data_IF_740678027160
#
_entry.id   IF_740678027160
#
_cell.length_a   1.000
_cell.length_b   1.000
_cell.length_c   1.000
_cell.angle_alpha   90.00
_cell.angle_beta   90.00
_cell.angle_gamma   90.00
#
_symmetry.space_group_name_H-M   'P 1'
#
loop_
_entity.id
_entity.type
_entity.pdbx_description
1 polymer ?
#
# COMPACT_ATOMS: atom_id res chain seq x y z
N UNK A 1 12.99 -24.74 23.50
CA UNK A 1 11.72 -24.61 23.68
C UNK A 1 12.06 -22.88 24.08
N UNK A 2 11.64 -22.20 23.44
CA UNK A 2 11.75 -20.18 23.19
C UNK A 2 10.86 -20.20 24.40
N UNK A 3 11.93 -19.51 25.45
CA UNK A 3 11.15 -18.87 27.07
C UNK A 3 10.79 -17.10 26.89
N UNK A 4 9.61 -17.33 27.14
CA UNK A 4 8.74 -15.87 27.33
C UNK A 4 8.47 -15.23 25.85
N UNK A 5 8.65 -15.93 24.98
CA UNK A 5 7.41 -15.73 23.78
C UNK A 5 6.11 -15.60 23.95
N UNK A 6 5.16 -15.03 23.69
CA UNK A 6 3.85 -14.99 23.20
C UNK A 6 3.40 -14.81 21.82
N UNK A 7 2.80 -15.53 21.28
CA UNK A 7 2.66 -15.53 20.06
C UNK A 7 0.55 -15.23 19.62
N UNK A 8 0.37 -13.93 19.37
CA UNK A 8 -1.13 -13.49 18.99
C UNK A 8 -1.68 -13.59 17.56
N UNK A 9 -2.58 -14.59 17.41
CA UNK A 9 -2.83 -14.46 16.12
C UNK A 9 -4.14 -13.52 15.73
N UNK A 10 -4.36 -12.62 15.06
CA UNK A 10 -5.32 -11.83 14.95
C UNK A 10 -6.57 -12.96 13.95
N UNK A 11 -7.83 -12.03 13.69
CA UNK A 11 -8.83 -12.83 12.77
C UNK A 11 -8.45 -12.99 11.28
N UNK A 12 -7.30 -12.40 11.31
CA UNK A 12 -7.21 -12.03 9.15
C UNK A 12 -6.49 -13.53 8.76
N UNK A 13 -5.93 -14.09 9.61
CA UNK A 13 -4.86 -15.37 9.30
C UNK A 13 -5.04 -16.54 10.14
N UNK A 14 -5.91 -17.34 10.72
CA UNK A 14 -5.61 -18.15 12.20
C UNK A 14 -4.89 -18.95 11.95
N UNK A 15 -4.60 -19.76 10.39
CA UNK A 15 -3.80 -21.17 9.77
C UNK A 15 -2.31 -20.87 9.94
N UNK A 16 -1.99 -19.19 9.58
CA UNK A 16 -0.75 -19.29 9.82
C UNK A 16 -0.41 -18.43 10.81
N UNK A 17 -1.30 -18.16 11.68
CA UNK A 17 -0.48 -18.35 13.41
C UNK A 17 -0.04 -19.40 13.58
N UNK A 18 -0.94 -20.44 13.21
CA UNK A 18 -0.87 -22.35 14.26
C UNK A 18 0.62 -22.56 13.24
N UNK A 19 0.42 -22.26 12.25
CA UNK A 19 1.87 -22.72 11.23
C UNK A 19 3.17 -22.10 12.02
N UNK A 20 3.32 -20.93 12.75
CA UNK A 20 4.05 -20.28 13.19
C UNK A 20 4.46 -20.66 14.53
N UNK A 21 3.03 -20.90 15.27
CA UNK A 21 3.37 -21.56 16.31
C UNK A 21 3.75 -22.80 16.49
N UNK A 22 3.47 -23.71 15.69
CA UNK A 22 3.81 -25.11 15.73
C UNK A 22 5.48 -25.53 15.46
N UNK A 23 5.99 -24.73 14.29
CA UNK A 23 7.39 -24.51 13.67
C UNK A 23 8.09 -24.06 15.52
N UNK A 24 7.91 -23.11 15.88
CA UNK A 24 8.59 -22.29 17.33
C UNK A 24 8.44 -23.41 18.43
N UNK A 25 7.64 -24.05 18.39
CA UNK A 25 7.01 -25.29 19.70
C UNK A 25 6.35 -24.50 20.44
N UNK A 26 5.57 -23.43 20.35
CA UNK A 26 4.99 -23.09 21.30
C UNK A 26 3.35 -22.75 20.86
N UNK A 27 2.33 -22.92 22.16
CA UNK A 27 0.61 -22.86 21.57
C UNK A 27 0.70 -21.13 21.60
N UNK A 28 -0.31 -20.46 20.51
CA UNK A 28 -0.96 -19.66 20.60
C UNK A 28 -1.72 -19.08 21.78
N UNK A 29 -1.46 -17.55 21.45
CA UNK A 29 -2.36 -17.07 23.00
C UNK A 29 -3.19 -17.55 23.05
N UNK A 30 -4.09 -17.60 24.45
CA UNK A 30 -5.70 -17.16 24.76
C UNK A 30 -5.92 -16.06 24.83
N UNK A 31 -6.80 -15.69 23.13
CA UNK A 31 -7.25 -14.14 23.26
C UNK A 31 -8.69 -13.96 22.69
N UNK A 32 -9.56 -13.48 23.29
CA UNK A 32 -10.65 -13.28 22.85
C UNK A 32 -11.03 -12.29 21.93
N UNK A 33 -11.05 -12.33 20.42
CA UNK A 33 -11.47 -11.02 19.70
C UNK A 33 -12.88 -11.78 19.26
N UNK A 34 -13.36 -10.50 19.05
CA UNK A 34 -14.81 -10.36 18.74
C UNK A 34 -15.35 -8.99 18.30
N UNK A 35 -16.72 -8.83 17.51
CA UNK A 35 -17.65 -7.37 17.47
C UNK A 35 -18.57 -7.70 18.10
N UNK A 36 -18.92 -6.21 18.72
CA UNK A 36 -20.05 -5.64 19.09
C UNK A 36 -21.18 -5.78 18.18
N UNK A 37 -22.53 -5.63 18.47
CA UNK A 37 -23.42 -5.38 17.90
C UNK A 37 -23.27 -4.24 16.22
N UNK A 38 -22.83 -3.29 16.97
CA UNK A 38 -22.79 -1.89 16.04
C UNK A 38 -21.16 -1.74 15.35
N UNK A 39 -21.05 -3.11 15.36
CA UNK A 39 -19.51 -3.06 14.48
C UNK A 39 -18.13 -3.13 15.11
N UNK A 40 -18.09 -2.41 16.50
CA UNK A 40 -16.90 -2.25 17.25
C UNK A 40 -16.30 -3.49 17.56
N UNK A 41 -14.68 -3.17 17.46
CA UNK A 41 -14.12 -4.75 17.80
C UNK A 41 -13.43 -4.66 18.96
N UNK A 42 -14.24 -5.89 19.23
CA UNK A 42 -13.38 -5.99 20.93
C UNK A 42 -12.15 -7.00 21.12
N UNK A 43 -11.37 -7.11 22.03
CA UNK A 43 -10.08 -7.33 22.00
C UNK A 43 -9.94 -8.38 23.69
N UNK A 44 -9.89 -9.00 23.80
CA UNK A 44 -9.47 -9.34 25.38
C UNK A 44 -8.40 -10.72 25.42
N UNK A 45 -7.55 -9.97 26.26
CA UNK A 45 -5.93 -10.94 26.35
C UNK A 45 -6.13 -11.59 27.61
N UNK A 46 -6.40 -13.60 27.73
CA UNK A 46 -6.61 -14.06 28.57
C UNK A 46 -5.12 -14.33 29.32
N UNK A 47 -4.22 -14.16 28.81
CA UNK A 47 -2.73 -14.38 29.76
C UNK A 47 -1.98 -13.69 30.03
N UNK A 48 -1.23 -14.09 30.94
CA UNK A 48 -0.65 -12.34 31.28
C UNK A 48 0.64 -12.55 29.98
N UNK A 49 0.86 -11.01 29.28
CA UNK A 49 1.83 -10.81 28.68
C UNK A 49 3.13 -9.67 29.32
N UNK A 50 3.02 -9.34 30.79
CA UNK A 50 3.31 -8.82 31.24
C UNK A 50 5.28 -9.53 31.42
N UNK A 51 6.19 -8.72 30.99
CA UNK A 51 7.58 -9.03 30.98
C UNK A 51 7.82 -9.90 29.48
N UNK A 52 6.93 -10.10 28.80
CA UNK A 52 6.89 -11.50 27.42
C UNK A 52 7.32 -10.67 26.46
N UNK A 53 7.82 -10.88 25.34
CA UNK A 53 8.18 -10.52 23.49
C UNK A 53 6.90 -11.48 23.31
N UNK A 54 6.47 -10.12 23.10
CA UNK A 54 4.94 -10.56 22.45
C UNK A 54 4.86 -10.34 21.26
N UNK A 55 4.40 -11.00 19.96
CA UNK A 55 4.44 -11.02 18.13
C UNK A 55 2.98 -11.01 18.34
N UNK A 56 2.40 -10.20 17.29
CA UNK A 56 0.66 -9.98 16.85
C UNK A 56 1.07 -10.22 15.44
N UNK A 57 0.42 -11.51 15.51
CA UNK A 57 0.56 -11.73 13.49
C UNK A 57 -1.08 -11.41 12.88
N UNK A 58 -0.79 -10.89 12.23
CA UNK A 58 -2.11 -10.32 11.49
C UNK A 58 -1.71 -9.37 10.07
N UNK A 59 -2.80 -9.99 8.85
CA UNK A 59 -2.49 -9.77 7.76
C UNK A 59 -3.48 -8.69 7.51
N UNK A 60 -2.68 -7.84 5.90
CA UNK A 60 -3.91 -6.75 5.54
C UNK A 60 -4.83 -7.14 4.68
N UNK A 61 -5.73 -8.40 4.87
CA UNK A 61 -6.63 -9.31 3.83
C UNK A 61 -8.03 -8.33 3.24
N UNK A 62 -8.69 -9.14 3.14
CA UNK A 62 -10.50 -8.39 2.46
C UNK A 62 -10.90 -7.26 3.29
N UNK A 63 -10.95 -7.77 4.69
CA UNK A 63 -11.41 -6.41 5.62
C UNK A 63 -10.27 -5.58 5.94
N UNK A 64 -9.41 -4.94 5.47
CA UNK A 64 -8.53 -4.20 6.12
C UNK A 64 -8.21 -3.58 7.02
N UNK A 65 -9.46 -2.90 7.29
CA UNK A 65 -9.76 -1.61 8.13
C UNK A 65 -10.58 -2.38 9.51
N UNK A 66 -10.72 -3.31 9.37
CA UNK A 66 -11.13 -4.53 10.60
C UNK A 66 -9.95 -4.59 11.06
N UNK A 67 -9.27 -5.47 10.41
CA UNK A 67 -7.97 -6.22 11.08
C UNK A 67 -7.20 -4.72 11.41
N UNK A 68 -6.64 -3.91 10.62
CA UNK A 68 -6.11 -2.79 11.49
C UNK A 68 -6.53 -2.56 12.63
N UNK A 69 -7.92 -2.22 12.73
CA UNK A 69 -8.05 -1.54 14.39
C UNK A 69 -7.94 -2.75 15.13
N UNK A 70 -8.43 -4.06 14.54
CA UNK A 70 -8.39 -5.33 15.46
C UNK A 70 -6.18 -5.43 15.99
N UNK A 71 -5.90 -5.37 15.00
CA UNK A 71 -4.22 -4.87 15.63
C UNK A 71 -3.75 -4.01 16.45
N UNK A 72 -4.38 -2.36 16.23
CA UNK A 72 -3.83 -1.35 16.91
C UNK A 72 -4.18 -1.75 18.21
N UNK A 73 -5.93 -2.28 18.41
CA UNK A 73 -6.19 -2.30 19.94
C UNK A 73 -5.17 -3.33 20.43
N UNK A 74 -4.96 -4.06 19.64
CA UNK A 74 -4.04 -5.59 20.49
C UNK A 74 -2.86 -5.23 20.73
N UNK A 75 -2.25 -4.36 19.99
CA UNK A 75 -1.10 -3.98 20.37
C UNK A 75 -1.19 -2.88 21.46
N UNK A 76 -2.01 -1.87 21.69
CA UNK A 76 -2.77 -0.88 22.87
C UNK A 76 -2.40 -1.78 24.25
N UNK A 77 -3.35 -2.64 24.09
CA UNK A 77 -3.60 -4.04 24.70
C UNK A 77 -2.83 -4.36 25.81
N UNK A 78 -1.32 -5.02 24.59
CA UNK A 78 -0.07 -6.14 25.17
C UNK A 78 0.14 -4.99 26.11
N UNK A 79 0.97 -3.42 25.40
CA UNK A 79 1.47 -2.38 26.18
C UNK A 79 1.18 -2.02 27.45
N UNK A 80 -0.79 -1.57 27.33
CA UNK A 80 -0.96 -1.82 28.65
C UNK A 80 -0.80 -2.17 29.98
N UNK A 81 -0.42 -4.14 29.37
CA UNK A 81 -0.41 -5.29 30.25
C UNK A 81 0.71 -5.38 30.88
N UNK A 82 2.02 -4.23 30.37
CA UNK A 82 3.04 -4.31 30.45
C UNK A 82 4.21 -5.51 29.79
N UNK A 83 3.54 -5.67 28.43
CA UNK A 83 4.93 -6.67 27.81
C UNK A 83 5.96 -5.54 27.62
N UNK A 84 7.19 -6.44 27.65
CA UNK A 84 8.54 -6.01 27.70
C UNK A 84 8.46 -5.83 26.42
N UNK A 85 8.24 -6.25 25.05
CA UNK A 85 8.17 -5.78 23.84
C UNK A 85 7.04 -6.25 22.91
N UNK A 86 6.62 -5.28 22.15
CA UNK A 86 5.36 -6.12 20.92
C UNK A 86 6.10 -5.77 19.75
N UNK A 87 5.56 -6.68 19.18
CA UNK A 87 6.36 -7.06 17.34
C UNK A 87 5.19 -7.13 16.65
N UNK A 88 4.99 -6.52 15.80
CA UNK A 88 3.74 -6.42 14.83
C UNK A 88 4.31 -7.40 13.54
N UNK A 89 3.71 -8.31 13.52
CA UNK A 89 4.23 -9.36 12.19
C UNK A 89 2.58 -9.17 11.39
N UNK A 90 3.35 -8.30 10.09
CA UNK A 90 2.05 -8.33 9.21
C UNK A 90 2.51 -8.79 8.00
N UNK A 91 1.70 -10.24 7.87
CA UNK A 91 2.57 -11.03 5.87
C UNK A 91 2.20 -10.14 5.33
N UNK A 92 1.26 -9.37 5.07
CA UNK A 92 0.88 -8.25 3.72
C UNK A 92 0.57 -6.86 4.80
N UNK A 93 1.63 -5.84 4.26
CA UNK A 93 1.66 -4.33 5.29
C UNK A 93 0.21 -3.65 4.11
N UNK A 94 -0.75 -3.46 5.12
CA UNK A 94 -1.80 -2.79 5.09
C UNK A 94 -1.78 -0.97 4.11
N UNK A 95 -2.26 -1.02 2.56
CA UNK A 95 -2.20 0.50 2.05
C UNK A 95 -0.55 0.97 2.03
N UNK A 96 0.33 -0.26 1.41
CA UNK A 96 1.13 -0.10 1.08
C UNK A 96 1.38 0.24 -0.69
N UNK A 97 0.45 0.18 -1.35
CA UNK A 97 0.01 0.21 -2.67
C UNK A 97 -0.11 2.30 -3.09
N UNK A 98 -0.86 2.58 -1.68
CA UNK A 98 -0.99 4.33 -1.73
C UNK A 98 0.40 4.81 -1.75
N UNK A 99 0.70 5.00 -2.87
CA UNK A 99 2.65 5.89 -2.91
C UNK A 99 2.29 7.49 -2.81
N UNK A 100 2.91 7.50 -1.59
CA UNK A 100 3.26 9.73 -1.26
C UNK A 100 3.40 10.27 -2.62
N UNK A 101 3.13 9.82 -3.32
CA UNK A 101 3.69 10.27 -5.19
C UNK A 101 2.76 11.37 -5.21
N UNK A 102 3.03 12.87 -5.34
CA UNK A 102 4.49 13.15 -6.29
C UNK A 102 5.56 13.76 -5.35
N UNK A 103 6.14 12.47 -4.74
CA UNK A 103 6.99 13.00 -3.67
C UNK A 103 8.47 13.26 -4.52
N UNK A 104 8.49 14.51 -5.56
CA UNK A 104 9.90 15.27 -5.35
C UNK A 104 10.05 16.34 -4.18
N UNK A 105 10.43 15.76 -3.15
CA UNK A 105 11.29 16.59 -1.99
C UNK A 105 12.05 16.90 -2.44
N UNK A 106 12.37 18.39 -3.41
CA UNK A 106 13.28 18.84 -3.72
C UNK A 106 14.26 19.07 -2.39
N UNK A 107 15.71 18.87 -2.11
CA UNK A 107 16.08 19.34 -1.28
C UNK A 107 16.12 18.68 0.44
N UNK A 108 15.93 17.09 0.35
CA UNK A 108 15.70 16.70 1.67
C UNK A 108 17.21 15.54 1.51
N UNK A 109 18.18 16.17 2.11
CA UNK A 109 19.53 14.90 1.93
C UNK A 109 19.28 13.24 2.56
N UNK A 110 19.24 12.77 1.93
CA UNK A 110 19.64 11.23 2.09
C UNK A 110 20.23 10.83 3.58
N UNK A 111 20.05 10.03 4.26
CA UNK A 111 20.77 9.53 5.50
C UNK A 111 21.09 10.97 6.65
N UNK A 112 21.02 10.71 7.73
CA UNK A 112 21.49 11.54 8.67
C UNK A 112 22.77 11.02 9.35
N UNK A 113 23.91 10.94 8.38
CA UNK A 113 25.01 10.45 8.88
C UNK A 113 25.37 11.03 10.38
N UNK A 114 26.30 10.18 10.72
CA UNK A 114 26.61 10.61 12.71
C UNK A 114 27.65 11.68 12.35
N UNK A 115 27.20 12.69 13.29
CA UNK A 115 28.00 14.03 12.91
C UNK A 115 29.04 13.62 14.43
N UNK A 116 30.67 13.30 13.81
CA UNK A 116 31.93 13.67 14.27
C UNK A 116 32.60 14.51 13.27
N UNK A 117 32.88 16.21 14.43
CA UNK A 117 33.94 16.86 13.82
C UNK A 117 33.79 17.96 13.33
N UNK A 118 33.05 18.91 14.00
CA UNK A 118 33.88 20.60 14.04
C UNK A 118 33.53 21.15 12.65
N UNK A 119 34.00 23.01 12.37
CA UNK A 119 32.85 23.58 13.06
C UNK A 119 32.34 24.39 12.16
N UNK A 120 31.54 25.62 12.34
CA UNK A 120 31.27 26.95 12.68
C UNK A 120 30.34 27.50 11.33
N UNK A 121 29.26 27.60 11.54
CA UNK A 121 28.05 29.02 11.28
C UNK A 121 26.29 29.34 11.80
N UNK A 122 26.48 30.24 12.77
CA UNK A 122 25.07 30.29 13.17
C UNK A 122 24.19 30.63 12.79
N UNK A 123 23.51 29.89 13.10
CA UNK A 123 21.88 30.11 12.13
C UNK A 123 21.05 29.84 13.36
N UNK A 124 20.23 30.42 14.13
CA UNK A 124 19.19 30.53 15.12
C UNK A 124 18.11 30.16 14.35
N UNK A 125 17.57 28.74 14.49
CA UNK A 125 16.23 29.20 14.13
C UNK A 125 15.38 29.63 15.19
N UNK A 126 15.34 30.31 15.57
CA UNK A 126 13.78 31.07 16.38
C UNK A 126 12.40 31.57 15.16
N UNK A 127 11.85 30.74 15.13
CA UNK A 127 10.47 30.50 14.58
C UNK A 127 9.13 31.05 15.50
N UNK A 128 9.37 32.29 16.50
CA UNK A 128 8.21 32.64 16.68
C UNK A 128 8.33 34.47 16.46
N UNK A 129 7.06 34.86 15.49
CA UNK A 129 7.11 36.60 15.12
C UNK A 129 6.56 37.29 16.78
N UNK A 130 7.74 38.57 16.87
CA UNK A 130 7.91 38.82 18.17
C UNK A 130 6.53 39.76 17.88
N UNK A 131 5.77 39.82 19.41
CA UNK A 131 4.93 40.77 19.38
C UNK A 131 4.94 42.12 19.55
N UNK A 132 4.27 43.10 19.16
CA UNK A 132 5.36 44.51 19.14
C UNK A 132 4.67 45.05 20.15
N UNK A 133 5.89 45.59 21.21
CA UNK A 133 5.20 46.33 22.16
C UNK A 133 5.22 48.10 22.10
N UNK A 134 4.51 48.76 23.14
CA UNK A 134 4.62 50.06 22.70
C UNK A 134 5.72 50.79 23.20
N UNK A 135 7.37 51.17 22.70
CA UNK A 135 8.02 52.39 22.99
C UNK A 135 9.55 52.01 22.52
N UNK A 136 9.82 51.51 21.66
CA UNK A 136 11.26 50.74 20.73
C UNK A 136 11.23 51.39 19.58
N UNK A 137 12.37 52.30 18.62
CA UNK A 137 12.12 52.82 17.82
C UNK A 137 12.50 51.87 16.44
N UNK A 138 12.22 51.53 15.00
CA UNK A 138 12.46 50.69 14.02
C UNK A 138 14.12 50.86 13.64
N UNK A 139 14.35 50.07 13.52
CA UNK A 139 16.14 49.60 12.70
C UNK A 139 15.49 49.81 10.87
N UNK A 140 15.92 50.60 10.61
CA UNK A 140 16.07 51.08 9.23
C UNK A 140 16.82 50.34 8.38
N UNK A 141 15.80 49.34 7.43
CA UNK A 141 15.97 48.40 6.21
C UNK A 141 15.04 48.26 5.42
N UNK A 142 14.27 49.01 4.63
CA UNK A 142 13.31 48.48 4.03
C UNK A 142 12.95 49.86 2.72
N UNK A 143 14.21 50.28 2.53
CA UNK A 143 13.52 51.23 1.25
C UNK A 143 13.89 51.14 -0.54
N UNK A 144 14.21 49.82 -0.90
CA UNK A 144 14.93 49.40 -1.93
C UNK A 144 13.51 48.81 -3.09
N UNK A 145 12.28 48.25 -2.35
CA UNK A 145 11.47 47.11 -2.91
C UNK A 145 9.97 47.63 -3.55
N UNK A 146 10.29 49.15 -2.85
CA UNK A 146 8.58 49.35 -3.11
C UNK A 146 8.36 50.19 -4.69
N UNK A 147 9.49 50.71 -5.29
CA UNK A 147 9.47 51.36 -6.50
C UNK A 147 9.48 50.68 -7.79
N UNK A 148 9.53 49.39 -7.46
CA UNK A 148 9.13 47.94 -9.01
C UNK A 148 8.61 47.51 -8.60
N UNK A 149 7.22 47.50 -7.14
CA UNK A 149 5.98 47.22 -7.23
C UNK A 149 5.12 48.28 -7.86
N UNK A 150 5.29 49.23 -7.75
CA UNK A 150 4.60 50.23 -8.47
C UNK A 150 4.79 50.78 -10.32
N UNK A 151 6.05 50.04 -10.73
CA UNK A 151 6.17 49.99 -11.80
C UNK A 151 5.06 48.93 -12.52
N UNK A 152 4.76 48.06 -12.13
CA UNK A 152 4.16 46.94 -12.33
C UNK A 152 3.03 47.13 -12.76
N UNK A 153 2.10 47.73 -11.39
CA UNK A 153 0.81 47.70 -11.37
C UNK A 153 0.34 49.33 -12.26
N UNK A 154 0.97 50.18 -12.51
CA UNK A 154 0.55 51.33 -13.58
C UNK A 154 0.80 50.62 -15.25
N UNK A 155 0.99 49.67 -15.88
CA UNK A 155 1.16 48.93 -16.60
C UNK A 155 -0.39 48.10 -16.60
N UNK A 156 -0.94 48.10 -16.09
CA UNK A 156 -2.31 47.01 -15.52
C UNK A 156 -3.54 47.52 -15.56
N UNK A 157 -3.55 48.93 -15.72
CA UNK A 157 -4.40 49.88 -15.66
C UNK A 157 -4.31 50.79 -16.70
N UNK A 158 -4.52 50.84 -18.21
CA UNK A 158 -4.32 51.48 -19.56
C UNK A 158 -5.22 50.88 -20.39
N UNK A 159 -5.77 49.43 -20.23
CA UNK A 159 -6.81 48.81 -21.28
C UNK A 159 -8.47 48.79 -20.49
N UNK A 160 -8.92 49.30 -20.38
CA UNK A 160 -10.36 49.37 -20.30
C UNK A 160 -10.91 51.27 -20.09
N UNK A 161 -11.12 51.63 -21.31
CA UNK A 161 -12.44 52.63 -21.38
C UNK A 161 -12.56 52.70 -22.60
N UNK A 162 -13.50 52.85 -23.36
CA UNK A 162 -14.54 53.10 -24.27
C UNK A 162 -15.73 52.83 -24.41
N UNK A 163 -16.67 54.08 -23.95
CA UNK A 163 -18.44 54.58 -23.96
C UNK A 163 -19.13 53.22 -23.83
N UNK A 164 -20.08 53.59 -23.03
CA UNK A 164 -21.89 54.10 -23.51
C UNK A 164 -22.57 53.12 -22.57
N UNK A 165 -23.39 54.06 -21.59
CA UNK A 165 -24.30 53.95 -20.22
C UNK A 165 -25.70 53.42 -21.06
N UNK A 166 -26.82 53.29 -20.60
CA UNK A 166 -27.32 53.58 -19.03
C UNK A 166 -28.07 52.96 -18.21
N UNK A 167 -28.17 53.30 -17.14
CA UNK A 167 -29.44 53.42 -16.06
C UNK A 167 -29.88 52.39 -14.99
N UNK A 168 -29.76 52.57 -13.28
CA UNK A 168 -30.24 51.90 -12.42
C UNK A 168 -31.92 52.06 -11.87
N UNK A 169 -32.29 50.99 -11.93
CA UNK A 169 -33.68 50.97 -10.74
C UNK A 169 -33.34 50.19 -9.87
N UNK A 170 -33.00 49.78 -8.12
CA UNK A 170 -33.75 50.39 -7.44
C UNK A 170 -34.27 49.09 -6.62
N UNK A 171 -33.79 48.65 -5.72
CA UNK A 171 -34.01 47.86 -3.97
C UNK A 171 -35.41 48.37 -3.45
N UNK A 172 -36.19 47.32 -2.90
CA UNK A 172 -35.97 46.61 -2.07
C UNK A 172 -36.78 45.44 -1.61
N UNK A 173 -36.13 44.55 -0.82
CA UNK A 173 -36.19 43.71 0.80
C UNK A 173 -35.37 42.44 1.05
N UNK A 174 -35.13 42.37 2.59
CA UNK A 174 -34.75 41.61 3.21
C UNK A 174 -35.88 41.72 4.38
N UNK A 175 -35.16 40.65 5.79
CA UNK A 175 -34.63 39.03 6.19
C UNK A 175 -35.92 39.02 6.72
N UNK A 176 -35.35 37.70 7.65
CA UNK A 176 -34.23 37.46 8.27
C UNK A 176 -33.62 35.73 8.49
N UNK A 177 -32.77 35.44 9.03
CA UNK A 177 -32.55 34.36 9.92
C UNK A 177 -33.12 33.81 10.86
N UNK A 178 -32.78 32.26 11.20
CA UNK A 178 -33.30 31.29 11.69
C UNK A 178 -32.61 30.54 12.43
N UNK A 179 -32.54 29.66 13.49
CA UNK A 179 -31.55 28.51 13.44
C UNK A 179 -32.73 27.40 13.56
N UNK A 180 -32.51 26.28 13.40
CA UNK A 180 -33.04 24.81 14.68
C UNK A 180 -32.85 24.04 14.44
N UNK A 181 -32.83 23.00 15.45
CA UNK A 181 -32.38 21.75 15.39
C UNK A 181 -33.77 20.97 15.23
N UNK A 182 -33.73 19.88 14.43
CA UNK A 182 -34.61 18.72 14.68
C UNK A 182 -34.49 17.50 13.80
N UNK A 183 -34.68 16.62 14.35
CA UNK A 183 -34.56 15.18 14.04
C UNK A 183 -36.12 14.38 13.19
N UNK A 184 -36.00 13.85 12.49
CA UNK A 184 -37.44 12.74 12.68
C UNK A 184 -36.99 11.76 10.77
N UNK A 185 -36.56 10.46 11.27
CA UNK A 185 -37.63 9.37 10.54
C UNK A 185 -37.29 8.74 8.97
N UNK A 186 -36.72 7.69 9.26
CA UNK A 186 -36.57 6.56 8.44
C UNK A 186 -38.18 6.47 7.58
N UNK A 187 -38.08 6.04 5.97
CA UNK A 187 -38.65 4.68 5.41
C UNK A 187 -38.05 3.74 5.03
N UNK A 188 -38.02 2.69 5.62
CA UNK A 188 -37.79 1.40 4.58
C UNK A 188 -38.54 1.19 3.70
N UNK A 189 -38.62 1.04 2.05
CA UNK A 189 -39.45 -0.01 1.67
C UNK A 189 -38.39 -0.73 0.08
N UNK A 190 -38.66 -1.71 0.56
CA UNK A 190 -38.11 -3.02 -0.39
C UNK A 190 -39.11 -3.27 -1.26
N UNK A 191 -39.45 -2.58 -2.77
CA UNK A 191 -40.27 -3.57 -3.51
C UNK A 191 -39.02 -4.47 -4.97
N UNK A 192 -38.88 -5.11 -4.65
CA UNK A 192 -38.79 -6.45 -5.90
C UNK A 192 -39.94 -6.82 -6.57
N UNK A 193 -39.46 -6.23 -7.65
CA UNK A 193 -40.28 -6.79 -9.32
C UNK A 193 -39.06 -7.36 -10.17
N UNK A 194 -39.21 -8.83 -10.27
CA UNK A 194 -38.14 -9.45 -11.03
C UNK A 194 -38.99 -9.36 -12.53
N UNK A 195 -37.99 -9.07 -12.97
CA UNK A 195 -38.64 -8.58 -14.92
C UNK A 195 -37.38 -9.69 -15.44
N UNK A 196 -37.51 -10.77 -16.07
CA UNK A 196 -36.60 -11.23 -16.89
C UNK A 196 -36.21 -10.42 -18.16
N UNK A 197 -34.73 -10.06 -18.43
CA UNK A 197 -34.57 -9.21 -19.87
C UNK A 197 -32.81 -9.19 -19.69
N UNK A 198 -32.40 -9.49 -20.71
CA UNK A 198 -30.98 -9.82 -21.58
C UNK A 198 -30.07 -8.37 -20.65
N UNK A 199 -29.52 -8.36 -19.72
CA UNK A 199 -27.86 -7.73 -19.26
C UNK A 199 -27.23 -7.29 -20.39
N UNK A 200 -27.29 -6.44 -21.09
CA UNK A 200 -25.76 -5.59 -21.12
C UNK A 200 -24.80 -5.15 -20.51
N UNK A 201 -23.77 -5.29 -20.32
CA UNK A 201 -23.14 -4.82 -18.97
C UNK A 201 -22.65 -3.80 -19.45
N UNK A 202 -23.36 -2.43 -19.48
CA UNK A 202 -22.94 -0.86 -19.39
C UNK A 202 -22.36 -1.01 -18.38
N UNK A 203 -21.07 -1.00 -17.90
CA UNK A 203 -19.53 -0.20 -17.69
C UNK A 203 -20.35 1.02 -17.13
N UNK A 204 -20.66 1.22 -15.40
CA UNK A 204 -20.29 2.16 -14.84
C UNK A 204 -19.19 1.74 -14.18
N UNK A 205 -18.12 2.46 -15.02
CA UNK A 205 -17.10 2.80 -14.87
C UNK A 205 -17.22 4.54 -14.08
N UNK A 206 -17.88 4.44 -13.05
CA UNK A 206 -17.64 6.18 -12.45
C UNK A 206 -16.10 7.04 -13.14
N UNK A 207 -16.75 8.12 -13.89
CA UNK A 207 -15.90 9.23 -14.71
C UNK A 207 -15.35 9.24 -13.48
N UNK A 208 -14.08 9.17 -13.20
CA UNK A 208 -13.01 9.69 -12.08
C UNK A 208 -12.59 11.10 -12.87
N UNK A 209 -13.33 12.50 -12.27
CA UNK A 209 -12.64 13.32 -13.03
C UNK A 209 -11.56 13.70 -12.85
N UNK A 210 -10.54 13.46 -14.11
CA UNK A 210 -9.26 13.43 -13.86
C UNK A 210 -8.57 15.13 -13.26
N UNK A 211 -8.45 15.38 -12.01
CA UNK A 211 -7.96 16.22 -11.12
C UNK A 211 -7.27 17.39 -12.33
N UNK A 212 -7.58 18.24 -12.55
CA UNK A 212 -7.10 19.98 -12.95
C UNK A 212 -6.90 20.47 -12.13
N UNK A 213 -5.22 20.26 -11.25
CA UNK A 213 -4.90 21.30 -10.25
C UNK A 213 -5.52 22.78 -11.01
N UNK A 214 -5.72 23.84 -10.40
CA UNK A 214 -5.73 25.49 -10.82
C UNK A 214 -4.41 25.41 -10.79
N UNK A 215 -4.14 26.60 -11.60
CA UNK A 215 -2.54 26.85 -11.74
C UNK A 215 -1.81 27.41 -10.19
N UNK A 216 -0.99 26.82 -9.59
CA UNK A 216 -0.17 27.31 -8.39
C UNK A 216 -1.03 26.17 -6.79
N UNK A 217 -2.28 25.05 -7.38
CA UNK A 217 -2.18 24.18 -6.59
C UNK A 217 -1.67 22.93 -6.88
N UNK A 218 -1.32 22.54 -5.89
CA UNK A 218 -0.48 21.25 -5.75
C UNK A 218 -1.59 20.27 -4.97
N UNK A 219 -1.99 19.63 -6.04
CA UNK A 219 -3.05 18.08 -5.74
C UNK A 219 -2.52 17.86 -4.19
N UNK A 220 -3.53 17.49 -3.02
CA UNK A 220 -2.80 16.77 -2.01
C UNK A 220 -3.54 15.89 -2.13
N UNK A 221 -2.69 14.97 -1.37
CA UNK A 221 -2.74 13.16 -1.77
C UNK A 221 -2.59 12.94 -0.41
N UNK A 222 -3.34 12.03 -0.05
CA UNK A 222 -3.38 11.54 1.66
C UNK A 222 -2.36 10.59 1.39
N UNK A 223 -1.37 10.66 2.60
CA UNK A 223 -0.12 9.81 2.45
C UNK A 223 -0.63 8.49 3.48
N UNK A 224 -1.30 7.71 3.08
CA UNK A 224 -1.89 6.61 4.00
C UNK A 224 -1.10 5.44 4.37
N UNK A 225 -0.21 5.23 3.87
CA UNK A 225 1.51 4.33 4.22
C UNK A 225 1.98 4.83 5.46
N UNK A 226 2.01 5.99 5.54
CA UNK A 226 2.56 7.24 6.69
C UNK A 226 1.91 7.00 8.07
N UNK A 227 0.43 7.32 7.57
CA UNK A 227 -0.60 7.13 8.40
C UNK A 227 -0.74 5.89 9.19
N UNK A 228 -0.51 4.94 8.35
CA UNK A 228 -1.04 3.60 9.15
C UNK A 228 1.00 2.98 9.90
N UNK A 229 1.78 3.97 9.44
CA UNK A 229 2.73 3.81 10.44
C UNK A 229 3.09 4.82 11.60
N UNK A 230 2.50 5.37 11.34
CA UNK A 230 2.59 6.41 12.92
C UNK A 230 1.28 5.81 13.62
N UNK A 231 0.03 5.01 13.13
CA UNK A 231 -0.56 4.63 14.10
C UNK A 231 -0.42 3.28 14.19
N UNK A 232 0.64 2.17 13.62
CA UNK A 232 0.87 1.17 14.44
C UNK A 232 2.09 2.00 15.62
N UNK A 233 3.07 2.56 15.55
CA UNK A 233 4.23 3.24 16.20
C UNK A 233 3.46 3.78 17.64
N UNK A 234 2.28 4.62 17.14
CA UNK A 234 1.31 5.49 18.57
C UNK A 234 0.45 4.13 19.14
N UNK A 235 0.13 3.72 18.84
CA UNK A 235 -0.12 2.09 19.63
C UNK A 235 0.73 1.50 20.63
N UNK A 236 1.82 1.38 20.26
CA UNK A 236 2.91 1.14 20.89
C UNK A 236 3.86 -0.17 20.34
N UNK A 237 4.07 -0.35 18.99
CA UNK A 237 4.41 -1.57 18.66
C UNK A 237 5.93 -0.78 18.75
N UNK A 238 6.85 -1.81 19.23
CA UNK A 238 8.30 -1.62 19.34
C UNK A 238 9.06 -2.44 17.85
N UNK A 239 8.49 -2.85 16.92
CA UNK A 239 9.36 -3.83 15.92
C UNK A 239 8.12 -3.83 14.75
N UNK A 240 8.34 -3.52 13.80
CA UNK A 240 7.45 -4.56 12.69
C UNK A 240 8.46 -5.69 11.87
N UNK A 241 7.50 -6.69 11.33
CA UNK A 241 8.26 -7.95 10.68
C UNK A 241 6.91 -7.85 9.46
N UNK A 242 7.66 -7.98 8.28
CA UNK A 242 7.29 -8.08 7.26
C UNK A 242 7.11 -8.84 5.87
N UNK A 243 6.62 -8.57 4.95
CA UNK A 243 7.11 -9.48 3.44
C UNK A 243 6.54 -8.60 2.30
N UNK A 244 8.09 -8.17 1.46
CA UNK A 244 8.02 -8.05 0.10
C UNK A 244 6.88 -6.50 0.41
N UNK A 245 7.31 -5.68 1.14
CA UNK A 245 6.67 -4.18 0.79
C UNK A 245 6.87 -3.69 -0.51
N UNK A 246 4.95 -3.17 -0.78
CA UNK A 246 4.73 -3.29 -2.59
C UNK A 246 5.94 -1.58 -2.74
N UNK A 247 6.38 -0.88 -1.80
CA UNK A 247 7.74 -0.07 -1.94
C UNK A 247 8.74 -0.02 -0.82
N UNK A 248 9.98 -0.57 -1.13
CA UNK A 248 10.96 -0.96 -0.11
C UNK A 248 10.91 0.73 1.10
N UNK A 249 10.74 1.26 0.49
CA UNK A 249 11.11 2.93 1.01
C UNK A 249 9.87 2.93 2.03
N UNK A 250 8.98 2.36 2.22
CA UNK A 250 8.14 2.44 3.65
C UNK A 250 8.91 1.98 4.82
N UNK A 251 9.98 1.19 4.43
CA UNK A 251 10.73 1.40 5.84
C UNK A 251 11.24 2.22 6.97
N UNK A 252 11.45 3.29 5.83
CA UNK A 252 11.86 4.91 6.50
C UNK A 252 11.25 5.72 6.72
N UNK A 253 9.63 5.01 6.82
CA UNK A 253 8.40 5.90 7.66
C UNK A 253 8.33 5.40 8.80
N UNK A 254 8.76 4.42 9.37
CA UNK A 254 8.68 3.79 11.13
C UNK A 254 9.79 4.51 11.78
N UNK A 255 9.98 4.95 12.56
CA UNK A 255 10.74 5.86 13.77
C UNK A 255 11.08 3.85 14.52
N UNK A 256 10.53 3.13 14.57
CA UNK A 256 11.51 1.70 14.71
C UNK A 256 11.77 0.81 14.16
N UNK A 257 12.36 -0.42 14.27
CA UNK A 257 13.19 -1.50 13.37
C UNK A 257 11.91 -1.86 12.56
N UNK A 258 12.65 -2.42 11.16
CA UNK A 258 11.19 -2.77 10.43
C UNK A 258 12.46 -4.00 9.89
N UNK A 259 11.81 -5.24 10.22
CA UNK A 259 12.84 -6.40 8.68
C UNK A 259 11.67 -6.57 7.74
N UNK A 260 12.07 -6.22 6.97
CA UNK A 260 11.61 -6.73 5.29
C UNK A 260 11.38 -7.73 5.08
N UNK A 261 11.09 -9.13 5.19
CA UNK A 261 11.44 -10.15 4.48
C UNK A 261 11.02 -10.50 3.50
N UNK A 262 11.64 -11.60 1.96
CA UNK A 262 11.17 -11.22 0.88
C UNK A 262 10.99 -13.01 0.80
N UNK A 263 9.82 -12.82 -0.03
CA UNK A 263 9.26 -14.15 -1.19
C UNK A 263 10.22 -14.69 -2.21
N UNK A 264 11.38 -14.16 -2.33
CA UNK A 264 12.10 -14.64 -3.43
C UNK A 264 12.84 -16.13 -3.76
N UNK A 265 12.75 -16.09 -2.22
CA UNK A 265 13.68 -17.02 -2.33
C UNK A 265 12.85 -18.40 -2.51
N UNK A 266 11.28 -18.35 -2.23
CA UNK A 266 10.43 -19.34 -2.00
C UNK A 266 9.93 -19.53 -3.95
N UNK A 267 9.97 -18.27 -4.54
CA UNK A 267 9.65 -17.87 -5.78
C UNK A 267 10.81 -18.91 -6.44
N UNK A 268 11.53 -18.59 -6.29
CA UNK A 268 13.08 -18.98 -6.78
C UNK A 268 13.57 -20.66 -6.50
N UNK A 269 13.08 -21.02 -5.45
CA UNK A 269 12.73 -22.92 -5.34
C UNK A 269 11.65 -23.42 -5.73
N UNK A 270 10.33 -22.94 -6.05
CA UNK A 270 9.31 -22.82 -6.61
C UNK A 270 9.55 -23.14 -8.50
N UNK A 271 10.18 -21.99 -9.09
CA UNK A 271 10.67 -22.52 -10.11
C UNK A 271 11.45 -23.21 -10.11
N UNK A 272 12.50 -23.71 -9.82
CA UNK A 272 13.40 -24.80 -9.97
C UNK A 272 12.78 -26.15 -9.58
N UNK A 273 11.71 -26.38 -9.21
CA UNK A 273 11.00 -27.62 -8.56
C UNK A 273 10.34 -27.87 -9.52
N UNK A 274 9.45 -26.98 -10.52
CA UNK A 274 8.27 -27.25 -10.35
C UNK A 274 7.83 -26.59 -12.18
N UNK A 275 8.72 -25.99 -12.22
CA UNK A 275 8.64 -25.73 -14.16
C UNK A 275 9.45 -26.39 -14.44
N UNK A 276 9.78 -27.36 -15.17
CA UNK A 276 10.26 -28.00 -16.25
C UNK A 276 10.52 -27.02 -17.22
N UNK A 277 12.10 -27.32 -17.55
CA UNK A 277 13.00 -27.07 -18.11
C UNK A 277 13.22 -25.15 -18.08
N UNK A 278 13.08 -24.99 -16.69
CA UNK A 278 13.09 -23.28 -16.38
C UNK A 278 13.90 -22.73 -16.96
N UNK A 279 15.27 -23.20 -17.31
CA UNK A 279 16.49 -22.29 -17.47
C UNK A 279 16.21 -22.10 -18.47
N UNK A 280 15.32 -22.60 -19.79
CA UNK A 280 14.91 -21.88 -20.87
C UNK A 280 13.74 -21.05 -20.91
N UNK A 281 12.99 -21.22 -19.64
CA UNK A 281 12.11 -20.04 -19.84
C UNK A 281 12.52 -18.29 -19.27
N UNK A 282 11.76 -17.48 -19.62
CA UNK A 282 11.59 -16.04 -19.25
C UNK A 282 10.90 -15.58 -18.62
N UNK A 283 11.56 -14.58 -17.43
CA UNK A 283 11.16 -14.20 -16.54
C UNK A 283 10.52 -13.02 -17.04
N UNK A 284 8.84 -12.84 -16.46
CA UNK A 284 8.51 -11.65 -17.35
C UNK A 284 7.88 -10.43 -16.38
N UNK A 285 8.39 -9.31 -16.61
CA UNK A 285 7.21 -8.01 -15.70
C UNK A 285 6.76 -7.95 -16.12
N UNK A 286 4.98 -7.89 -15.62
CA UNK A 286 3.69 -7.49 -16.07
C UNK A 286 3.51 -5.70 -15.93
N UNK A 287 4.72 -5.49 -15.39
CA UNK A 287 4.72 -3.26 -15.52
C UNK A 287 5.86 -3.01 -15.34
N UNK A 288 5.97 -2.01 -15.75
CA UNK A 288 7.56 -1.07 -15.63
C UNK A 288 8.07 -0.57 -14.10
N UNK A 289 6.70 -1.33 -13.10
CA UNK A 289 7.27 -0.60 -11.48
C UNK A 289 7.72 -2.25 -11.02
N UNK A 290 7.26 -3.34 -11.32
CA UNK A 290 7.86 -4.58 -11.16
C UNK A 290 9.06 -4.87 -11.76
N UNK A 291 9.59 -4.51 -12.76
CA UNK A 291 11.21 -4.25 -13.15
C UNK A 291 11.91 -5.26 -12.48
N UNK A 292 13.14 -4.02 -11.70
CA UNK A 292 13.26 -4.43 -10.55
C UNK A 292 13.38 -5.43 -10.01
N UNK A 293 12.40 -5.96 -9.38
CA UNK A 293 12.11 -7.17 -8.65
C UNK A 293 12.12 -8.55 -9.95
N UNK A 294 11.85 -8.53 -11.14
CA UNK A 294 11.71 -9.43 -12.21
C UNK A 294 13.09 -10.21 -12.68
N UNK A 295 14.09 -8.83 -12.60
CA UNK A 295 15.15 -8.96 -13.00
C UNK A 295 16.43 -9.50 -12.12
N UNK A 296 15.96 -9.25 -10.99
CA UNK A 296 16.74 -9.79 -9.77
C UNK A 296 16.31 -11.16 -9.59
N UNK A 297 15.32 -11.57 -9.92
CA UNK A 297 15.43 -13.13 -10.19
C UNK A 297 15.86 -13.88 -11.23
N UNK A 298 15.79 -13.22 -12.54
CA UNK A 298 16.37 -13.61 -13.69
C UNK A 298 17.48 -14.09 -13.81
N UNK A 299 18.25 -12.75 -13.03
CA UNK A 299 20.10 -12.33 -12.99
C UNK A 299 20.83 -13.40 -12.08
N UNK A 300 19.84 -13.96 -10.81
CA UNK A 300 20.33 -14.84 -9.99
C UNK A 300 19.81 -16.10 -10.34
N UNK A 301 19.10 -16.29 -11.39
CA UNK A 301 19.10 -18.22 -11.70
C UNK A 301 19.60 -18.08 -13.27
N UNK A 302 19.77 -16.80 -13.81
CA UNK A 302 20.93 -17.08 -15.17
C UNK A 302 19.74 -17.00 -16.48
N UNK A 303 18.82 -16.14 -15.74
CA UNK A 303 17.65 -16.72 -17.21
C UNK A 303 17.17 -15.29 -17.90
N UNK A 304 16.45 -15.83 -18.68
CA UNK A 304 16.47 -14.30 -19.34
C UNK A 304 15.48 -13.15 -19.14
N UNK A 305 15.18 -11.76 -19.34
CA UNK A 305 13.77 -11.43 -18.94
C UNK A 305 13.66 -10.67 -20.12
N UNK A 306 12.09 -10.58 -19.78
CA UNK A 306 11.39 -9.50 -20.53
C UNK A 306 10.61 -8.73 -19.93
N UNK A 307 10.13 -7.30 -20.13
CA UNK A 307 9.00 -6.25 -19.67
C UNK A 307 7.76 -6.20 -20.59
N UNK A 308 6.28 -5.99 -19.89
CA UNK A 308 5.87 -5.89 -20.59
C UNK A 308 5.27 -4.07 -20.39
N UNK A 309 5.16 -3.17 -20.78
CA UNK A 309 4.87 -2.17 -20.77
C UNK A 309 3.58 -1.18 -21.44
N UNK A 310 3.14 -0.81 -20.14
CA UNK A 310 1.12 -0.29 -20.73
C UNK A 310 1.92 1.28 -21.53
N UNK A 311 1.43 1.46 -22.79
CA UNK A 311 1.42 2.90 -23.26
C UNK A 311 0.28 3.56 -22.73
N UNK A 312 0.00 4.79 -22.26
CA UNK A 312 -1.10 5.42 -22.23
C UNK A 312 -0.92 6.78 -22.98
N UNK A 313 -1.92 6.77 -24.08
CA UNK A 313 -1.89 7.74 -25.48
C UNK A 313 -3.02 8.28 -24.70
N UNK A 314 -2.74 9.53 -24.70
CA UNK A 314 -4.49 10.21 -24.69
C UNK A 314 -5.12 10.61 -25.86
N UNK A 315 -5.56 9.60 -26.60
CA UNK A 315 -6.43 9.19 -28.14
C UNK A 315 -7.48 10.56 -27.57
N UNK A 316 -7.32 11.58 -28.02
CA UNK A 316 -8.40 12.37 -28.65
C UNK A 316 -8.60 11.55 -30.03
N UNK A 317 -9.80 10.95 -29.87
CA UNK A 317 -10.57 10.38 -30.88
C UNK A 317 -11.26 9.10 -30.42
N UNK A 318 -12.85 9.44 -30.48
CA UNK A 318 -13.60 8.24 -30.18
C UNK A 318 -13.59 6.61 -30.54
N UNK A 319 -13.10 6.14 -30.05
CA UNK A 319 -12.59 4.77 -29.84
C UNK A 319 -12.13 4.28 -28.38
N UNK A 320 -12.95 3.58 -27.81
CA UNK A 320 -12.73 3.01 -26.25
C UNK A 320 -11.07 2.94 -26.17
N UNK A 321 -10.70 3.65 -25.03
CA UNK A 321 -9.72 3.69 -24.23
C UNK A 321 -8.73 1.85 -24.16
N UNK A 322 -8.72 1.66 -24.66
CA UNK A 322 -7.55 0.48 -24.60
C UNK A 322 -6.13 0.46 -24.64
N UNK A 323 -5.77 1.42 -23.70
CA UNK A 323 -4.45 1.48 -23.18
C UNK A 323 -3.35 0.13 -24.08
N UNK A 324 -2.39 0.36 -25.05
CA UNK A 324 -1.82 -0.76 -25.64
C UNK A 324 -0.46 -1.14 -24.65
N UNK A 325 -0.60 -2.72 -25.04
CA UNK A 325 0.28 -3.03 -24.13
C UNK A 325 1.65 -3.57 -24.98
N UNK A 326 2.83 -3.56 -24.91
CA UNK A 326 4.00 -3.81 -25.90
C UNK A 326 5.11 -4.82 -24.93
N UNK A 327 5.75 -5.69 -25.50
CA UNK A 327 6.29 -6.45 -24.63
C UNK A 327 7.64 -6.09 -25.47
N UNK A 328 8.58 -6.41 -24.83
CA UNK A 328 10.24 -5.91 -25.16
C UNK A 328 10.77 -7.16 -24.19
N UNK A 329 11.09 -8.09 -24.97
CA UNK A 329 12.10 -9.12 -24.78
C UNK A 329 11.37 -10.17 -25.97
N UNK A 330 12.16 -11.63 -26.15
CA UNK A 330 11.72 -12.97 -26.91
C UNK A 330 10.82 -13.33 -25.94
N UNK A 331 9.23 -14.26 -26.36
CA UNK A 331 9.06 -15.02 -25.21
C UNK A 331 8.23 -16.33 -26.54
N UNK A 332 8.93 -16.39 -27.74
CA UNK A 332 8.29 -16.78 -28.55
C UNK A 332 9.01 -18.73 -28.22
N UNK A 333 7.70 -19.40 -28.29
CA UNK A 333 7.76 -20.80 -28.02
C UNK A 333 8.53 -21.48 -26.81
N UNK A 334 8.03 -20.24 -25.80
CA UNK A 334 9.13 -20.19 -24.62
C UNK A 334 7.92 -20.10 -23.60
N UNK A 335 8.58 -21.13 -22.36
CA UNK A 335 7.75 -21.02 -21.20
C UNK A 335 8.18 -19.42 -20.80
N UNK A 336 6.97 -18.63 -19.78
CA UNK A 336 6.73 -17.24 -19.20
C UNK A 336 6.58 -17.21 -18.23
N UNK A 337 7.37 -16.73 -17.00
CA UNK A 337 6.70 -16.51 -15.53
C UNK A 337 6.52 -14.93 -14.85
N UNK A 338 5.26 -14.37 -15.39
CA UNK A 338 5.08 -13.44 -14.51
C UNK A 338 5.39 -13.63 -12.93
N UNK A 339 6.76 -12.37 -12.94
CA UNK A 339 6.19 -11.65 -11.45
C UNK A 339 5.78 -11.07 -11.01
N UNK A 340 5.73 -10.68 -9.85
CA UNK A 340 5.10 -9.55 -9.25
C UNK A 340 4.65 -9.65 -7.93
N UNK A 341 4.72 -8.24 -6.68
CA UNK A 341 4.39 -8.28 -5.65
C UNK A 341 3.52 -9.04 -5.02
N UNK A 342 2.17 -8.08 -5.86
CA UNK A 342 0.63 -8.31 -5.56
C UNK A 342 -0.11 -8.16 -6.69
N UNK A 343 -0.90 -9.41 -6.29
CA UNK A 343 -2.07 -9.90 -7.22
C UNK A 343 -3.85 -9.21 -6.49
N UNK A 344 -4.40 -7.81 -7.11
CA UNK A 344 -5.16 -7.75 -6.20
C UNK A 344 -7.03 -8.36 -7.25
N UNK A 345 -7.44 -7.75 -8.77
CA UNK A 345 -8.20 -7.89 -9.64
C UNK A 345 -7.79 -8.66 -10.54
N UNK A 346 -6.16 -9.22 -10.54
CA UNK A 346 -5.78 -10.20 -11.45
C UNK A 346 -5.45 -9.07 -13.15
N UNK A 347 -6.58 -8.43 -13.21
CA UNK A 347 -6.53 -7.77 -14.60
C UNK A 347 -5.39 -7.82 -15.41
N UNK A 348 -3.79 -6.74 -14.70
CA UNK A 348 -2.77 -6.85 -15.37
C UNK A 348 -2.26 -8.14 -15.34
N UNK A 349 -2.19 -9.29 -14.59
CA UNK A 349 -1.01 -10.48 -14.76
C UNK A 349 -2.44 -11.13 -15.99
N UNK A 350 -3.11 -11.35 -15.90
CA UNK A 350 -4.48 -11.81 -16.87
C UNK A 350 -4.53 -11.14 -18.34
N UNK A 351 -4.57 -9.88 -18.62
CA UNK A 351 -4.19 -9.16 -19.96
C UNK A 351 -2.12 -9.51 -20.53
N UNK A 352 -1.40 -9.80 -19.48
CA UNK A 352 -0.33 -10.01 -19.39
C UNK A 352 0.40 -11.05 -20.09
N UNK A 353 -0.77 -12.34 -19.40
CA UNK A 353 -0.81 -13.24 -20.21
C UNK A 353 -1.67 -13.19 -21.54
N UNK A 354 -2.89 -12.94 -22.00
CA UNK A 354 -3.07 -12.55 -23.35
C UNK A 354 -1.73 -12.57 -24.53
N UNK A 355 -1.20 -11.37 -23.94
CA UNK A 355 -0.14 -10.96 -24.81
C UNK A 355 0.81 -11.79 -25.07
N UNK A 356 1.44 -12.29 -23.68
CA UNK A 356 2.31 -13.31 -24.21
C UNK A 356 1.93 -14.45 -25.03
N UNK A 357 0.33 -14.63 -24.81
CA UNK A 357 0.09 -16.11 -25.60
C UNK A 357 0.05 -15.49 -27.02
N UNK A 358 -0.53 -14.69 -27.47
CA UNK A 358 -0.71 -13.51 -28.32
C UNK A 358 1.02 -13.91 -29.43
N UNK A 359 1.93 -13.73 -29.08
CA UNK A 359 3.26 -13.25 -29.23
C UNK A 359 4.13 -14.95 -29.27
N UNK A 360 3.41 -15.91 -28.85
CA UNK A 360 3.61 -17.16 -28.98
C UNK A 360 4.83 -18.14 -27.77
N UNK A 361 4.28 -17.19 -26.67
CA UNK A 361 4.79 -18.21 -25.59
C UNK A 361 4.12 -19.56 -25.36
N UNK A 362 4.81 -20.70 -24.94
CA UNK A 362 4.08 -21.59 -25.01
C UNK A 362 3.17 -22.00 -23.48
N UNK A 363 3.48 -22.02 -22.34
CA UNK A 363 2.93 -21.66 -21.38
C UNK A 363 3.19 -20.14 -20.50
N UNK A 364 1.98 -19.86 -19.92
CA UNK A 364 2.44 -18.50 -18.90
C UNK A 364 1.66 -19.06 -17.35
N UNK A 365 2.85 -18.56 -16.83
CA UNK A 365 3.14 -19.08 -15.22
C UNK A 365 2.73 -17.67 -14.36
N UNK A 366 2.18 -17.38 -13.69
CA UNK A 366 2.44 -15.64 -12.88
C UNK A 366 2.62 -16.37 -11.56
N UNK A 367 3.62 -15.65 -10.56
CA UNK A 367 3.65 -16.06 -9.43
C UNK A 367 3.81 -14.89 -8.73
N UNK A 368 3.42 -14.79 -7.67
CA UNK A 368 3.07 -13.15 -7.17
C UNK A 368 2.99 -13.99 -5.22
N UNK A 369 4.47 -12.57 -4.92
CA UNK A 369 4.03 -13.02 -3.37
C UNK A 369 2.77 -12.73 -3.03
N UNK A 370 1.86 -11.64 -3.13
CA UNK A 370 0.89 -11.44 -2.42
C UNK A 370 -0.96 -11.29 -3.09
N UNK A 371 -1.26 -12.51 -2.58
CA UNK A 371 -2.82 -12.58 -3.74
C UNK A 371 -3.55 -12.22 -3.25
N UNK A 372 -4.07 -11.08 -3.07
CA UNK A 372 -5.50 -10.31 -2.48
C UNK A 372 -6.64 -10.80 -3.26
N UNK A 373 -6.62 -11.34 -4.73
CA UNK A 373 -7.58 -11.36 -5.29
C UNK A 373 -8.99 -11.41 -5.18
N UNK A 374 -8.62 -10.15 -5.17
CA UNK A 374 -10.64 -9.20 -4.91
C UNK A 374 -11.36 -9.33 -5.98
N UNK A 375 -12.37 -9.23 -5.65
CA UNK A 375 -13.74 -8.64 -6.90
C UNK A 375 -14.01 -10.10 -7.39
N UNK A 376 -13.60 -10.01 -9.01
CA UNK A 376 -14.11 -11.29 -10.01
C UNK A 376 -12.43 -11.59 -10.22
N UNK A 377 -11.30 -11.70 -9.32
CA UNK A 377 -10.00 -12.24 -9.77
C UNK A 377 -10.19 -13.12 -9.92
N UNK A 378 -10.32 -14.29 -9.35
CA UNK A 378 -10.46 -16.07 -9.26
C UNK A 378 -11.58 -16.09 -10.68
N UNK A 379 -12.25 -15.73 -10.86
CA UNK A 379 -13.08 -15.87 -12.20
C UNK A 379 -12.46 -15.58 -13.66
N UNK A 380 -12.11 -14.34 -13.43
CA UNK A 380 -10.59 -13.72 -14.30
C UNK A 380 -9.74 -14.77 -14.96
N UNK A 381 -8.97 -15.16 -13.36
CA UNK A 381 -7.73 -16.22 -13.89
C UNK A 381 -8.29 -17.24 -14.35
N UNK A 382 -9.31 -17.84 -14.06
CA UNK A 382 -9.87 -19.15 -13.93
C UNK A 382 -10.39 -19.24 -15.98
N UNK A 383 -10.82 -17.80 -16.49
CA UNK A 383 -11.24 -17.57 -17.96
C UNK A 383 -10.08 -16.80 -18.81
N UNK A 384 -8.40 -16.91 -17.86
CA UNK A 384 -7.76 -16.19 -18.94
C UNK A 384 -6.96 -17.10 -19.76
N UNK A 385 -5.70 -16.94 -20.18
CA UNK A 385 -4.47 -17.89 -20.73
C UNK A 385 -3.80 -18.06 -20.07
N UNK A 386 -3.50 -17.84 -18.35
CA UNK A 386 -2.65 -18.31 -17.35
C UNK A 386 -2.71 -19.89 -17.61
N UNK A 387 -1.37 -20.29 -17.58
CA UNK A 387 -1.46 -21.88 -17.09
C UNK A 387 -1.70 -22.45 -15.44
N UNK A 388 -0.81 -21.49 -14.85
CA UNK A 388 -0.99 -21.89 -13.17
C UNK A 388 -0.82 -20.75 -12.57
N UNK A 389 -1.34 -19.67 -11.23
CA UNK A 389 -0.95 -18.79 -10.60
C UNK A 389 -0.59 -19.47 -9.18
N UNK A 390 0.42 -19.04 -8.80
CA UNK A 390 1.13 -19.43 -7.84
C UNK A 390 1.05 -17.99 -6.96
N UNK A 391 0.56 -17.96 -5.47
CA UNK A 391 0.43 -17.20 -4.77
C UNK A 391 0.95 -17.61 -3.14
N UNK A 392 1.35 -16.57 -2.19
CA UNK A 392 2.06 -17.12 -0.93
C UNK A 392 0.62 -16.70 -0.14
N UNK A 393 0.54 -17.94 1.21
CA UNK A 393 -0.40 -17.98 1.78
C UNK A 393 -0.03 -16.45 3.06
N UNK A 394 0.53 -15.27 2.65
CA UNK A 394 1.03 -13.66 3.01
C UNK A 394 -0.74 -13.60 3.22
N UNK A 395 -1.77 -14.15 2.41
CA UNK A 395 -2.87 -13.56 2.77
C UNK A 395 -3.80 -14.75 2.64
N UNK A 396 -4.98 -15.09 3.49
CA UNK A 396 -5.70 -16.42 3.31
C UNK A 396 -6.16 -16.71 2.21
N UNK A 397 -5.93 -18.17 2.03
CA UNK A 397 -6.54 -18.66 0.34
C UNK A 397 -7.01 -19.88 0.52
N UNK A 398 -7.85 -19.86 1.50
CA UNK A 398 -8.65 -21.36 1.65
C UNK A 398 -10.04 -21.05 0.50
N UNK A 399 -10.64 -19.98 0.94
CA UNK A 399 -11.59 -19.52 -0.53
C UNK A 399 -11.38 -19.83 -1.69
N UNK A 400 -10.14 -19.24 -2.30
CA UNK A 400 -9.85 -19.07 -3.40
C UNK A 400 -9.24 -20.32 -4.00
N UNK A 401 -8.39 -21.10 -3.29
CA UNK A 401 -8.26 -22.33 -3.59
C UNK A 401 -9.56 -23.40 -4.40
N UNK A 402 -10.39 -23.26 -3.22
CA UNK A 402 -11.67 -23.64 -3.88
C UNK A 402 -12.55 -24.16 -4.99
N UNK A 403 -12.71 -22.44 -5.56
CA UNK A 403 -12.59 -21.55 -6.60
C UNK A 403 -12.07 -21.87 -7.99
N UNK A 404 -10.85 -21.99 -7.75
CA UNK A 404 -9.28 -21.53 -8.63
C UNK A 404 -8.96 -22.83 -9.04
N UNK A 405 -8.68 -23.87 -9.82
CA UNK A 405 -7.91 -24.76 -10.22
C UNK A 405 -6.33 -24.82 -10.61
N UNK A 406 -6.15 -23.54 -10.83
CA UNK A 406 -5.00 -23.09 -11.40
C UNK A 406 -4.10 -22.40 -10.43
N UNK A 407 -4.78 -22.31 -9.21
CA UNK A 407 -4.09 -21.34 -8.05
C UNK A 407 -3.07 -22.85 -6.95
N UNK A 408 -1.90 -22.08 -6.90
CA UNK A 408 -1.29 -22.95 -5.99
C UNK A 408 -0.60 -21.52 -4.74
N UNK A 409 -0.50 -22.49 -3.60
CA UNK A 409 0.14 -21.74 -2.69
C UNK A 409 1.26 -21.92 -1.74
N UNK A 410 2.38 -21.19 -1.52
CA UNK A 410 3.22 -21.81 -0.99
C UNK A 410 3.54 -20.88 0.54
N UNK A 411 3.44 -21.64 1.33
CA UNK A 411 3.99 -21.45 2.75
C UNK A 411 4.95 -20.85 3.10
N UNK A 412 4.45 -19.44 4.06
CA UNK A 412 5.54 -18.53 4.25
C UNK A 412 5.63 -18.22 6.07
N UNK A 413 5.17 -19.59 6.76
CA UNK A 413 4.88 -19.27 8.00
C UNK A 413 6.26 -19.72 8.90
N UNK A 414 6.87 -20.49 7.91
CA UNK A 414 8.23 -21.27 8.34
C UNK A 414 8.90 -19.82 7.91
N UNK A 415 9.14 -18.90 7.48
CA UNK A 415 10.16 -17.69 7.31
C UNK A 415 9.86 -16.64 8.04
N UNK A 416 8.30 -16.71 8.91
CA UNK A 416 8.06 -15.55 9.75
C UNK A 416 8.45 -16.41 11.20
N UNK A 417 7.96 -17.60 11.58
CA UNK A 417 8.67 -18.64 12.25
C UNK A 417 9.91 -18.12 12.61
N UNK A 418 11.35 -18.55 11.56
CA UNK A 418 12.31 -18.12 11.72
C UNK A 418 12.80 -16.79 12.14
N UNK A 419 12.54 -15.70 11.68
CA UNK A 419 12.34 -14.54 11.92
C UNK A 419 12.28 -13.94 13.55
N UNK A 420 10.82 -14.50 13.70
CA UNK A 420 10.32 -14.16 14.86
C UNK A 420 11.43 -14.70 16.23
N UNK A 421 11.56 -15.92 15.81
CA UNK A 421 12.71 -16.96 16.73
C UNK A 421 14.20 -15.47 16.37
N UNK A 422 14.64 -15.14 15.33
CA UNK A 422 16.26 -14.52 15.42
C UNK A 422 16.14 -13.22 16.00
N UNK A 423 14.60 -12.33 15.78
CA UNK A 423 14.71 -11.07 16.74
C UNK A 423 14.61 -11.28 18.02
N UNK A 424 13.78 -12.83 18.45
CA UNK A 424 13.55 -12.90 19.68
C UNK A 424 15.09 -13.41 20.61
N UNK A 425 15.86 -13.81 19.93
CA UNK A 425 17.45 -14.62 20.38
C UNK A 425 18.63 -13.37 19.91
N UNK A 426 17.83 -12.14 19.19
CA UNK A 426 19.07 -11.04 18.50
C UNK A 426 19.99 -11.48 17.78
N UNK A 427 19.41 -12.68 16.75
CA UNK A 427 20.38 -13.22 15.91
C UNK A 427 19.91 -12.59 14.46
N UNK A 428 20.87 -12.69 13.46
CA UNK A 428 21.31 -11.83 11.96
C UNK A 428 19.63 -12.45 11.53
N UNK A 429 19.21 -12.15 10.97
CA UNK A 429 17.36 -12.09 10.12
C UNK A 429 18.40 -12.12 8.23
N UNK A 430 19.39 -10.76 7.81
CA UNK A 430 20.11 -11.31 7.20
C UNK A 430 20.14 -12.72 6.17
N UNK A 431 20.47 -13.72 7.22
CA UNK A 431 20.67 -15.10 7.03
C UNK A 431 19.24 -15.36 5.53
N UNK A 432 18.56 -15.42 5.92
CA UNK A 432 16.85 -15.53 5.40
C UNK A 432 16.51 -14.67 4.00
N UNK A 433 17.85 -13.78 3.71
CA UNK A 433 18.11 -13.78 2.37
C UNK A 433 19.22 -13.59 1.38
N UNK A 434 20.21 -15.19 2.24
CA UNK A 434 21.33 -15.16 1.78
C UNK A 434 20.88 -16.79 1.06
N UNK A 435 20.13 -16.76 -0.20
CA UNK A 435 20.28 -17.96 -0.73
C UNK A 435 20.30 -17.66 -2.12
N UNK A 436 22.05 -18.36 -2.24
CA UNK A 436 22.20 -18.09 -4.18
C UNK A 436 22.93 -19.62 -4.23
#
# INVERSE_FOLDING_TARGET
>A
MVRNIVVIGGTSHPQLTQTICNVLGIPPADVLLSKFAVGETRVEIKESVREKDVYIIQSGGLKVNDSLMELLITISACKTASAKRVTAVLPLFPYSRQSDIPYNKAGAPLVKSSNAGKPGNGYTFESTPPTPHPGKPESGSLLNNVDNLQKGLAKAQLDDYSNGSPVKKRIPNGPPRSDTTDSLKSDVSLRSTVVNGQANDDNVQSKINSFQPRPGYKQWVAQAGTLVADLLTCAGADHIITMDLHDPQYQGFFDIPVDNLYGRPLLKSYIQQNIPNYKHAVIVSPDAGGAKRATAIADSMGMEFALIHKERRPTKITDRQNATMMLVGDVKDRTTILIDDLADTSNTITRAAKLLKKEGASKVYALVTHGILSGDAIDRINASALDKVVVTNSVDQSDHLRRCPKLEVLEVGHVFAEAIRRVHHGESISVLFQYD
#
